data_IF_375082778090
#
_entry.id   IF_375082778090
#
_cell.length_a   1.000
_cell.length_b   1.000
_cell.length_c   1.000
_cell.angle_alpha   90.00
_cell.angle_beta   90.00
_cell.angle_gamma   90.00
#
_symmetry.space_group_name_H-M   'P 1'
#
loop_
_entity.id
_entity.type
_entity.pdbx_description
1 polymer ?
#
# COMPACT_ATOMS: atom_id res chain seq x y z
N UNK A 1 6.36 -9.70 19.12
CA UNK A 1 5.57 -8.55 19.42
C UNK A 1 5.45 -9.13 21.31
N UNK A 2 4.68 -10.32 21.46
CA UNK A 2 4.07 -10.60 22.49
C UNK A 2 4.91 -10.65 23.85
N UNK A 3 6.33 -11.10 23.61
CA UNK A 3 7.17 -10.84 24.99
C UNK A 3 7.50 -9.74 25.64
N UNK A 4 7.71 -8.36 24.51
CA UNK A 4 7.18 -7.05 25.29
C UNK A 4 6.15 -6.23 25.50
N UNK A 5 5.18 -7.30 24.57
CA UNK A 5 3.75 -6.53 25.01
C UNK A 5 3.54 -5.36 26.36
N UNK A 6 4.35 -5.92 27.55
CA UNK A 6 3.67 -5.08 28.86
C UNK A 6 4.59 -3.45 29.25
N UNK A 7 5.91 -4.07 28.39
CA UNK A 7 7.09 -3.02 28.35
C UNK A 7 6.20 -1.75 26.86
N UNK A 8 5.60 -2.21 26.11
CA UNK A 8 4.92 -0.99 24.91
C UNK A 8 4.01 0.11 25.96
N UNK A 9 4.46 1.50 25.06
CA UNK A 9 3.34 2.44 25.31
C UNK A 9 1.90 1.97 25.66
N UNK A 10 1.09 2.35 26.45
CA UNK A 10 -0.41 2.78 26.70
C UNK A 10 -1.40 2.57 25.26
N UNK A 11 -0.71 3.04 24.64
CA UNK A 11 -1.16 3.94 23.54
C UNK A 11 -1.41 3.02 22.34
N UNK A 12 0.22 1.95 22.13
CA UNK A 12 0.33 0.89 20.98
C UNK A 12 -0.54 -0.45 21.71
N UNK A 13 -0.23 -0.53 23.28
CA UNK A 13 -0.88 -1.87 23.55
C UNK A 13 -2.74 -1.64 23.54
N UNK A 14 -3.21 -0.62 23.95
CA UNK A 14 -4.54 -0.18 23.63
C UNK A 14 -5.38 -0.64 22.22
N UNK A 15 -4.46 0.32 21.51
CA UNK A 15 -4.69 -0.26 19.80
C UNK A 15 -4.59 -1.56 19.30
N UNK A 16 -3.95 -2.42 19.85
CA UNK A 16 -3.48 -3.51 19.32
C UNK A 16 -5.02 -4.53 20.23
N UNK A 17 -5.27 -4.05 21.44
CA UNK A 17 -6.29 -5.18 21.81
C UNK A 17 -8.01 -4.68 21.13
N UNK A 18 -8.44 -3.38 20.44
CA UNK A 18 -8.77 -2.89 19.56
C UNK A 18 -9.27 -4.01 18.48
N UNK A 19 -7.55 -3.84 18.28
CA UNK A 19 -8.13 -4.96 16.65
C UNK A 19 -8.11 -6.04 16.95
N UNK A 20 -7.01 -6.45 18.06
CA UNK A 20 -7.47 -8.39 18.23
C UNK A 20 -8.80 -8.43 18.26
N UNK A 21 -9.96 -8.02 19.53
CA UNK A 21 -10.74 -7.49 19.67
C UNK A 21 -12.06 -7.52 17.98
N UNK A 22 -11.70 -6.90 17.06
CA UNK A 22 -12.21 -6.97 15.73
C UNK A 22 -12.08 -8.22 15.19
N UNK A 23 -11.19 -9.31 15.40
CA UNK A 23 -10.54 -10.32 14.70
C UNK A 23 -11.34 -11.62 15.55
N UNK A 24 -12.39 -11.11 16.61
CA UNK A 24 -13.26 -12.11 17.10
C UNK A 24 -14.88 -11.49 16.36
N UNK A 25 -15.48 -12.42 16.97
CA UNK A 25 -16.73 -12.62 16.38
C UNK A 25 -17.56 -11.83 17.63
N UNK A 26 -17.33 -11.37 18.92
CA UNK A 26 -17.90 -10.29 19.67
C UNK A 26 -17.26 -9.27 19.69
N UNK A 27 -17.55 -8.19 19.18
CA UNK A 27 -16.74 -6.62 19.41
C UNK A 27 -17.10 -5.86 20.45
N UNK A 28 -18.11 -6.17 21.07
CA UNK A 28 -18.25 -6.25 22.79
C UNK A 28 -16.67 -5.54 23.43
N UNK A 29 -16.70 -4.31 23.63
CA UNK A 29 -15.72 -3.42 24.17
C UNK A 29 -14.39 -2.96 23.25
N UNK A 30 -14.75 -3.08 21.88
CA UNK A 30 -13.59 -2.53 20.62
C UNK A 30 -13.75 -1.03 20.80
N UNK A 31 -14.90 -0.48 20.81
CA UNK A 31 -15.12 0.94 20.99
C UNK A 31 -14.47 1.59 22.21
N UNK A 32 -14.74 1.30 23.53
CA UNK A 32 -13.84 1.71 24.65
C UNK A 32 -12.65 1.23 24.41
N UNK A 33 -11.82 0.17 24.03
CA UNK A 33 -10.52 -0.07 23.47
C UNK A 33 -10.11 1.49 23.51
N UNK A 34 -10.65 1.32 21.91
CA UNK A 34 -10.20 2.43 21.05
C UNK A 34 -10.44 3.54 21.35
N UNK A 35 -11.61 4.28 22.14
CA UNK A 35 -11.64 5.67 23.25
C UNK A 35 -10.31 5.69 24.42
N UNK A 36 -10.08 4.50 24.86
CA UNK A 36 -8.68 4.83 25.95
C UNK A 36 -7.06 4.99 24.86
N UNK A 37 -6.91 4.22 23.80
CA UNK A 37 -6.15 4.23 22.86
C UNK A 37 -6.25 5.43 22.52
N UNK A 38 -7.16 6.38 22.00
CA UNK A 38 -7.25 7.93 21.46
C UNK A 38 -7.00 9.16 22.91
N UNK A 39 -7.65 8.75 24.00
CA UNK A 39 -6.99 9.17 24.91
C UNK A 39 -5.43 9.03 25.34
N UNK A 40 -5.22 7.95 25.35
CA UNK A 40 -3.76 7.73 25.74
C UNK A 40 -2.90 8.55 24.76
N UNK A 41 -2.78 8.43 23.59
CA UNK A 41 -1.75 9.28 22.00
C UNK A 41 -2.05 10.92 22.37
N UNK A 42 -3.41 11.43 23.20
CA UNK A 42 -3.82 12.62 23.02
C UNK A 42 -2.81 13.14 24.44
N UNK A 43 -2.54 12.17 25.01
CA UNK A 43 -1.57 12.31 26.26
C UNK A 43 -0.14 11.63 26.35
N UNK A 44 0.72 11.37 24.87
CA UNK A 44 1.57 10.83 24.32
C UNK A 44 2.29 11.96 24.04
N UNK A 45 3.73 11.96 24.26
CA UNK A 45 4.39 12.74 23.88
C UNK A 45 4.75 13.03 21.97
N UNK A 46 3.74 13.40 21.81
CA UNK A 46 4.10 13.63 19.98
C UNK A 46 4.96 13.83 19.42
N UNK A 47 5.86 14.50 20.00
CA UNK A 47 7.68 15.65 19.44
C UNK A 47 8.54 14.53 19.62
N UNK A 48 8.52 13.22 20.15
CA UNK A 48 9.27 12.16 20.26
C UNK A 48 9.02 11.24 19.39
N UNK A 49 9.52 11.59 17.94
CA UNK A 49 9.18 10.46 17.08
C UNK A 49 9.59 8.79 17.08
N UNK A 50 8.84 7.78 17.24
CA UNK A 50 9.37 6.83 17.52
C UNK A 50 8.44 5.35 16.66
N UNK A 51 8.47 4.39 16.56
CA UNK A 51 7.96 3.13 15.50
C UNK A 51 6.79 2.59 16.18
N UNK A 52 6.70 3.31 18.11
CA UNK A 52 5.72 2.43 18.27
C UNK A 52 4.37 3.48 18.40
N UNK A 53 4.67 4.99 18.01
CA UNK A 53 3.80 5.64 17.78
C UNK A 53 3.23 6.03 16.63
N UNK A 54 3.98 5.66 15.39
CA UNK A 54 3.76 5.16 13.78
C UNK A 54 2.96 4.23 13.65
N UNK A 55 2.98 3.16 14.45
CA UNK A 55 2.31 1.81 14.45
C UNK A 55 0.35 2.51 15.35
N UNK A 56 0.96 3.13 16.44
CA UNK A 56 -0.77 3.38 17.12
C UNK A 56 -1.24 4.39 16.13
N UNK A 57 -0.33 5.41 15.08
CA UNK A 57 -1.21 6.36 14.89
C UNK A 57 -2.14 5.73 13.72
N UNK A 58 -1.18 4.91 12.75
CA UNK A 58 -1.79 4.02 11.88
C UNK A 58 -2.66 3.21 12.07
N UNK A 59 -2.81 2.77 13.31
CA UNK A 59 -4.35 1.60 13.75
C UNK A 59 -5.37 2.88 13.82
N UNK A 60 -4.86 4.11 14.70
CA UNK A 60 -5.99 4.70 15.21
C UNK A 60 -6.60 5.45 13.50
N UNK A 61 -5.87 5.64 12.91
CA UNK A 61 -6.10 6.15 10.87
C UNK A 61 -7.50 4.85 10.95
N UNK A 62 -6.95 3.42 10.89
CA UNK A 62 -7.66 2.55 10.21
C UNK A 62 -8.85 3.10 11.05
N UNK A 63 -8.82 2.54 12.39
CA UNK A 63 -10.46 2.36 13.42
C UNK A 63 -10.90 3.93 13.05
N UNK A 64 -10.05 4.69 13.06
CA UNK A 64 -11.16 6.11 13.02
C UNK A 64 -12.17 6.32 11.52
N UNK A 65 -11.56 5.58 10.22
CA UNK A 65 -12.56 5.53 9.18
C UNK A 65 -13.76 4.41 9.46
N UNK A 66 -13.28 3.53 10.19
CA UNK A 66 -14.46 2.70 10.56
C UNK A 66 -15.68 2.81 11.37
N UNK A 67 -15.47 3.98 12.55
CA UNK A 67 -15.99 5.11 12.99
C UNK A 67 -16.25 6.03 12.49
N UNK A 68 -16.40 6.56 10.93
CA UNK A 68 -17.10 7.36 10.82
C UNK A 68 -16.02 8.83 11.22
N UNK A 69 -14.75 8.99 11.79
CA UNK A 69 -14.21 9.91 11.93
C UNK A 69 -12.99 9.94 10.92
N UNK A 70 -13.13 10.22 9.80
CA UNK A 70 -12.06 10.31 8.37
C UNK A 70 -11.16 11.63 9.24
N UNK A 71 -11.67 12.64 9.33
CA UNK A 71 -10.89 13.93 9.52
C UNK A 71 -9.87 13.59 10.85
N UNK A 72 -10.57 13.01 11.77
CA UNK A 72 -9.48 12.74 12.97
C UNK A 72 -8.47 11.63 12.84
N UNK A 73 -9.00 10.50 11.46
CA UNK A 73 -7.90 9.55 11.12
C UNK A 73 -7.05 10.57 10.39
N UNK A 74 -7.17 11.58 9.15
CA UNK A 74 -6.56 11.37 8.73
C UNK A 74 -5.16 12.33 8.92
N UNK A 75 -5.75 13.32 10.59
CA UNK A 75 -4.82 13.66 11.10
C UNK A 75 -3.92 13.34 11.74
N UNK A 76 -3.91 12.08 12.15
CA UNK A 76 -3.00 10.89 12.86
C UNK A 76 -2.22 10.37 11.73
N UNK A 77 -2.52 9.99 10.57
CA UNK A 77 -1.92 9.52 9.67
C UNK A 77 -1.15 10.51 9.05
N UNK A 78 -1.13 12.08 8.97
CA UNK A 78 -0.06 12.87 8.71
C UNK A 78 0.68 13.12 10.02
N UNK A 79 0.74 12.75 10.88
CA UNK A 79 1.55 12.72 12.09
C UNK A 79 2.34 11.83 11.80
N UNK A 80 1.55 10.15 12.00
CA UNK A 80 2.84 9.41 11.38
C UNK A 80 3.75 9.38 10.44
N UNK A 81 3.01 10.21 9.23
CA UNK A 81 4.19 10.32 8.14
C UNK A 81 5.02 11.28 8.14
N UNK A 82 4.89 12.25 8.92
CA UNK A 82 6.33 13.12 10.01
C UNK A 82 7.19 12.39 10.09
N UNK A 83 6.89 11.48 11.15
CA UNK A 83 7.66 11.00 11.93
C UNK A 83 7.96 9.36 11.48
N UNK A 84 7.45 9.01 10.19
CA UNK A 84 8.10 7.97 9.20
C UNK A 84 9.75 8.58 8.80
N UNK A 85 9.13 10.32 7.97
CA UNK A 85 10.55 11.10 7.65
C UNK A 85 11.81 11.40 8.52
N UNK A 86 11.29 11.88 9.56
CA UNK A 86 12.20 12.10 10.77
C UNK A 86 13.26 10.71 11.44
N UNK A 87 12.23 10.17 11.24
CA UNK A 87 13.08 8.44 11.99
C UNK A 87 13.62 8.13 10.57
N UNK A 88 13.81 9.12 9.49
CA UNK A 88 14.30 8.39 7.98
C UNK A 88 13.98 6.75 8.01
N UNK A 89 12.64 6.31 8.01
CA UNK A 89 12.38 5.17 7.48
C UNK A 89 11.86 4.61 6.27
N UNK A 90 11.81 5.92 5.43
CA UNK A 90 11.56 6.15 3.84
C UNK A 90 12.97 5.97 2.80
N UNK A 91 14.05 5.39 4.10
CA UNK A 91 15.53 5.22 4.01
C UNK A 91 15.36 3.77 3.86
N UNK A 92 16.08 2.54 3.28
CA UNK A 92 16.92 1.44 3.41
C UNK A 92 17.70 1.33 4.17
N UNK A 93 17.47 0.88 5.89
CA UNK A 93 18.61 0.79 6.99
C UNK A 93 20.17 0.48 6.73
N UNK A 94 19.81 -0.70 5.16
CA UNK A 94 21.25 -0.82 4.90
C UNK A 94 22.00 0.36 4.48
N UNK A 95 20.79 1.40 3.24
CA UNK A 95 21.41 2.32 2.51
C UNK A 95 21.74 4.27 3.49
N UNK A 96 21.45 3.85 4.82
CA UNK A 96 21.06 5.13 5.76
C UNK A 96 21.94 5.51 5.93
N UNK A 97 22.36 7.18 6.54
CA UNK A 97 23.52 7.97 6.25
C UNK A 97 23.97 7.87 7.73
N UNK A 98 22.95 7.34 8.77
CA UNK A 98 23.08 7.12 10.29
C UNK A 98 24.14 5.56 10.21
N UNK A 99 25.28 6.03 11.23
CA UNK A 99 25.84 4.95 11.29
C UNK A 99 25.57 3.79 12.46
N UNK A 100 24.67 4.51 13.24
CA UNK A 100 23.75 3.68 14.36
C UNK A 100 22.80 2.55 13.35
N UNK A 101 22.09 3.59 12.69
CA UNK A 101 21.39 2.43 11.85
C UNK A 101 22.28 1.07 10.96
N UNK A 102 23.13 2.17 10.56
CA UNK A 102 24.00 0.94 10.03
C UNK A 102 24.60 -0.41 10.29
N UNK A 103 24.55 -0.08 11.81
CA UNK A 103 25.22 -1.37 12.72
C UNK A 103 24.02 -1.82 13.16
N UNK A 104 22.93 -1.60 13.21
CA UNK A 104 21.92 -2.34 13.69
C UNK A 104 21.76 -3.84 12.88
N UNK A 105 21.50 -4.78 13.72
CA UNK A 105 21.28 -6.38 13.76
C UNK A 105 20.42 -6.49 12.65
N UNK A 106 20.44 -7.29 11.57
CA UNK A 106 19.55 -7.71 10.91
C UNK A 106 18.19 -7.65 10.95
N UNK A 107 17.73 -8.18 11.54
CA UNK A 107 16.40 -8.35 12.50
C UNK A 107 15.89 -7.07 13.11
N UNK A 108 16.89 -6.04 13.19
CA UNK A 108 16.12 -4.89 13.55
C UNK A 108 16.30 -3.80 12.48
N UNK A 109 16.83 -3.96 11.57
CA UNK A 109 16.88 -3.25 10.34
C UNK A 109 15.46 -3.79 9.55
N UNK A 110 14.95 -5.27 9.23
CA UNK A 110 14.16 -5.81 8.65
C UNK A 110 12.69 -5.18 9.44
N UNK A 111 12.61 -5.41 11.10
CA UNK A 111 11.76 -4.41 11.81
C UNK A 111 11.08 -3.27 11.15
N UNK A 112 11.91 -2.17 10.94
CA UNK A 112 11.93 -0.94 10.25
C UNK A 112 11.57 -1.07 8.87
N UNK A 113 12.20 -1.81 7.73
CA UNK A 113 11.17 -1.87 6.65
C UNK A 113 9.85 -2.49 7.02
N UNK A 114 9.74 -3.09 7.81
CA UNK A 114 8.01 -3.96 7.87
C UNK A 114 7.33 -2.86 8.76
N UNK A 115 7.80 -1.91 9.27
CA UNK A 115 7.30 -0.81 9.73
C UNK A 115 6.81 0.35 8.66
N UNK A 116 7.92 0.66 7.92
CA UNK A 116 7.56 1.25 6.86
C UNK A 116 6.74 1.18 6.00
N UNK A 117 6.69 -0.19 5.33
CA UNK A 117 5.42 -0.87 4.30
C UNK A 117 4.33 -1.15 5.09
N UNK A 118 4.40 -1.31 6.31
CA UNK A 118 2.50 -1.42 6.33
C UNK A 118 2.10 -0.18 6.47
N UNK A 119 3.11 1.33 6.91
CA UNK A 119 2.65 2.56 7.14
C UNK A 119 2.29 2.69 5.51
N UNK A 120 3.26 2.57 4.88
CA UNK A 120 3.25 2.89 3.35
C UNK A 120 2.23 2.03 2.41
N UNK A 121 1.67 1.14 2.92
CA UNK A 121 0.32 0.78 2.64
C UNK A 121 -1.03 1.23 2.77
N UNK A 122 -0.76 0.91 3.91
CA UNK A 122 -2.12 1.81 4.54
C UNK A 122 -2.33 3.45 3.86
N UNK A 123 -0.72 4.55 3.92
CA UNK A 123 -1.37 5.57 3.21
C UNK A 123 -1.29 5.30 1.63
N UNK A 124 -1.04 4.79 0.65
CA UNK A 124 -1.35 4.49 -0.42
C UNK A 124 -3.00 4.01 -0.83
N UNK A 125 -3.29 3.04 -0.11
CA UNK A 125 -4.55 2.94 -0.01
C UNK A 125 -5.64 3.89 0.48
N UNK A 126 -5.31 4.73 1.06
CA UNK A 126 -5.99 6.05 1.71
C UNK A 126 -6.17 6.80 0.03
N UNK A 127 -4.77 7.07 -0.11
CA UNK A 127 -4.89 7.53 -1.50
C UNK A 127 -5.07 6.70 -2.35
N UNK A 128 -5.43 5.78 -2.89
CA UNK A 128 -6.12 4.90 -3.82
C UNK A 128 -8.14 5.14 -3.29
N UNK A 129 -8.54 5.20 -2.40
CA UNK A 129 -9.75 5.01 -1.93
C UNK A 129 -10.86 6.42 -2.15
N UNK A 130 -9.78 7.68 -1.03
CA UNK A 130 -10.76 8.69 -0.87
C UNK A 130 -10.57 9.62 -1.93
N UNK A 131 -11.68 10.46 -2.50
CA UNK A 131 -11.50 11.15 -3.39
C UNK A 131 -10.35 12.37 -3.04
N UNK A 132 -10.29 12.86 -1.62
CA UNK A 132 -9.42 14.05 -1.34
C UNK A 132 -8.44 13.47 -0.85
N UNK A 133 -7.21 13.21 -0.94
CA UNK A 133 -6.10 12.81 0.21
C UNK A 133 -5.15 13.92 -0.09
N UNK A 134 -4.31 14.50 0.88
CA UNK A 134 -3.10 14.92 0.71
C UNK A 134 -2.22 14.23 0.43
N UNK A 135 -1.33 14.65 -0.58
CA UNK A 135 -0.26 13.65 -1.39
C UNK A 135 1.39 14.36 -0.22
N UNK A 136 1.62 13.07 0.61
CA UNK A 136 2.82 12.98 1.02
C UNK A 136 3.93 12.74 0.57
N UNK A 137 5.33 13.46 0.83
CA UNK A 137 6.37 12.89 -0.51
C UNK A 137 7.19 11.65 0.96
N UNK A 138 6.54 10.66 0.30
CA UNK A 138 6.67 9.59 0.98
C UNK A 138 6.71 8.36 -0.71
N UNK A 139 7.92 8.12 -0.74
CA UNK A 139 8.61 6.86 -1.75
C UNK A 139 8.21 5.44 -0.94
N UNK A 140 8.08 4.95 -1.76
CA UNK A 140 8.49 3.38 -1.31
C UNK A 140 9.86 2.75 -1.90
N UNK A 141 10.03 3.55 -3.07
CA UNK A 141 11.48 3.36 -4.38
C UNK A 141 12.76 3.26 -3.39
N UNK A 142 12.65 3.50 -2.14
CA UNK A 142 14.09 3.83 -1.47
C UNK A 142 13.92 3.05 -0.56
N UNK A 143 13.37 1.93 -0.21
CA UNK A 143 13.42 1.03 0.64
C UNK A 143 12.91 -0.23 0.07
N UNK A 144 13.99 -1.25 0.30
CA UNK A 144 13.93 -2.38 0.11
C UNK A 144 12.58 -3.80 0.40
N UNK A 145 11.88 -4.43 -0.47
CA UNK A 145 10.81 -5.11 -0.09
C UNK A 145 10.99 -5.72 1.53
N UNK A 146 10.29 -6.16 1.96
CA UNK A 146 10.27 -7.12 2.98
C UNK A 146 10.82 -8.26 2.34
N UNK A 147 12.06 -8.81 3.27
CA UNK A 147 12.96 -9.90 3.59
C UNK A 147 12.81 -11.30 4.30
N UNK A 148 12.69 -12.56 3.74
CA UNK A 148 13.11 -13.06 5.34
C UNK A 148 14.79 -12.96 6.10
N UNK A 149 14.05 -13.23 7.56
CA UNK A 149 15.50 -13.11 8.34
C UNK A 149 15.22 -14.12 9.38
N UNK A 150 16.54 -14.96 9.66
CA UNK A 150 16.90 -15.95 10.13
C UNK A 150 17.48 -15.27 12.12
N UNK A 151 16.89 -15.84 13.08
CA UNK A 151 17.53 -15.37 14.16
C UNK A 151 16.71 -16.71 15.74
N UNK A 152 17.56 -17.48 15.95
CA UNK A 152 18.11 -18.31 14.77
C UNK A 152 17.42 -19.03 14.12
N UNK A 153 16.09 -19.02 14.34
CA UNK A 153 14.80 -19.57 13.52
C UNK A 153 14.51 -18.26 12.53
N UNK A 154 13.54 -19.14 11.35
CA UNK A 154 12.54 -17.56 11.08
C UNK A 154 11.84 -16.99 11.17
N UNK A 155 12.10 -15.99 11.78
CA UNK A 155 11.72 -14.73 12.31
C UNK A 155 10.35 -13.96 11.52
N UNK A 156 10.59 -13.79 10.24
CA UNK A 156 10.11 -12.76 8.94
C UNK A 156 9.95 -13.55 7.97
N UNK A 157 8.89 -13.62 7.06
CA UNK A 157 8.39 -14.22 6.16
C UNK A 157 8.19 -13.53 4.81
N UNK A 158 9.08 -13.92 3.83
CA UNK A 158 9.77 -12.94 2.40
C UNK A 158 8.00 -11.78 2.03
N UNK A 159 7.93 -10.90 1.97
CA UNK A 159 6.78 -10.05 1.88
C UNK A 159 6.53 -9.32 0.60
N UNK A 160 6.69 -9.76 -0.21
CA UNK A 160 6.83 -8.71 -1.49
C UNK A 160 5.92 -8.37 -2.22
N UNK A 161 4.58 -8.91 -1.72
CA UNK A 161 3.48 -8.50 -2.66
C UNK A 161 3.17 -7.05 -1.85
N UNK A 162 3.24 -6.76 -0.24
CA UNK A 162 2.80 -5.32 -0.27
C UNK A 162 3.23 -4.35 -1.03
N UNK A 163 4.61 -4.37 -1.51
CA UNK A 163 5.39 -3.29 -2.94
C UNK A 163 4.60 -3.30 -3.52
N UNK A 164 3.66 -4.49 -4.46
CA UNK A 164 2.90 -4.51 -5.31
C UNK A 164 1.69 -3.73 -5.68
N UNK A 165 1.30 -4.05 -4.08
CA UNK A 165 -0.16 -3.47 -4.01
C UNK A 165 0.09 -2.16 -3.33
N UNK A 166 0.88 -1.62 -3.26
CA UNK A 166 1.03 0.07 -3.06
C UNK A 166 1.58 0.66 -4.20
N UNK A 167 2.43 -0.07 -5.42
CA UNK A 167 2.19 0.33 -6.68
C UNK A 167 1.05 0.08 -7.34
N UNK A 168 0.32 -0.41 -7.59
CA UNK A 168 -1.41 -0.52 -7.81
C UNK A 168 -2.10 0.61 -7.41
N UNK A 169 -1.95 0.82 -5.88
CA UNK A 169 -3.02 1.87 -5.39
C UNK A 169 -2.25 3.31 -5.69
N UNK A 170 -0.70 3.76 -5.93
CA UNK A 170 -0.31 4.81 -6.29
C UNK A 170 -0.84 5.27 -7.74
N UNK A 171 -1.01 3.79 -8.51
CA UNK A 171 -1.33 4.12 -9.95
C UNK A 171 -3.03 4.46 -9.99
N UNK A 172 -3.31 4.10 -9.26
CA UNK A 172 -5.11 4.08 -8.79
C UNK A 172 -5.60 5.68 -8.49
N UNK A 173 -4.12 6.15 -7.49
CA UNK A 173 -4.74 7.65 -7.05
C UNK A 173 -4.41 8.28 -8.12
N UNK A 174 -3.38 8.15 -8.98
CA UNK A 174 -2.80 8.73 -10.33
C UNK A 174 -3.92 9.12 -11.08
N UNK A 175 -4.63 7.92 -11.22
CA UNK A 175 -5.41 8.16 -12.23
C UNK A 175 -6.58 8.69 -11.71
N UNK A 176 -6.96 8.97 -10.16
CA UNK A 176 -8.35 9.25 -9.67
C UNK A 176 -7.55 10.91 -9.65
N UNK A 177 -6.79 11.58 -9.57
CA UNK A 177 -5.72 13.06 -9.31
C UNK A 177 -6.01 13.47 -10.99
N UNK A 178 -5.79 12.92 -11.60
CA UNK A 178 -5.90 13.04 -13.64
C UNK A 178 -7.44 13.43 -13.71
N UNK A 179 -8.20 12.30 -13.07
CA UNK A 179 -9.82 12.70 -13.48
C UNK A 179 -10.50 13.35 -12.37
N UNK A 180 -9.42 14.07 -11.60
CA UNK A 180 -10.21 14.91 -10.21
C UNK A 180 -11.03 16.03 -10.55
N UNK A 181 -10.43 16.73 -11.83
CA UNK A 181 -10.71 17.78 -12.71
C UNK A 181 -11.76 17.63 -13.89
N UNK A 182 -12.85 18.20 -13.81
CA UNK A 182 -14.29 18.00 -15.00
C UNK A 182 -13.42 18.55 -16.56
N UNK A 183 -12.81 17.70 -17.58
CA UNK A 183 -12.66 18.05 -18.74
C UNK A 183 -13.41 19.18 -19.45
N UNK A 184 -12.91 19.94 -19.34
CA UNK A 184 -13.79 21.38 -20.46
C UNK A 184 -14.55 21.03 -21.63
N UNK A 185 -13.45 19.88 -22.25
CA UNK A 185 -14.11 19.53 -23.38
C UNK A 185 -14.17 18.39 -23.81
N UNK A 186 -14.30 17.56 -25.18
CA UNK A 186 -14.66 16.39 -25.21
C UNK A 186 -12.76 15.92 -25.80
N UNK A 187 -12.03 17.05 -26.46
CA UNK A 187 -10.90 17.06 -27.23
C UNK A 187 -9.90 16.54 -25.89
N UNK A 188 -9.93 17.38 -24.70
CA UNK A 188 -9.51 16.94 -23.82
C UNK A 188 -9.52 15.90 -22.70
N UNK A 189 -10.95 14.77 -22.88
CA UNK A 189 -11.31 13.69 -22.35
C UNK A 189 -9.82 12.83 -23.39
N UNK A 190 -10.32 12.74 -24.65
CA UNK A 190 -9.41 12.52 -25.81
C UNK A 190 -7.82 12.23 -25.22
N UNK A 191 -7.04 13.69 -25.20
CA UNK A 191 -5.86 14.21 -24.98
C UNK A 191 -5.46 13.09 -23.52
N UNK A 192 -5.94 13.29 -22.48
CA UNK A 192 -6.15 12.68 -21.03
C UNK A 192 -5.99 10.69 -21.58
N UNK A 193 -7.28 10.89 -22.17
CA UNK A 193 -6.86 9.31 -22.53
C UNK A 193 -5.44 8.59 -23.37
N UNK A 194 -5.11 9.94 -24.24
CA UNK A 194 -3.74 8.74 -24.95
C UNK A 194 -2.29 10.05 -24.23
N UNK A 195 -3.16 10.37 -22.94
CA UNK A 195 -1.56 10.37 -21.83
C UNK A 195 -0.96 9.44 -21.63
N UNK A 196 0.59 9.91 -22.33
CA UNK A 196 1.41 8.75 -22.19
C UNK A 196 1.95 8.23 -21.08
N UNK A 197 1.18 9.17 -19.91
CA UNK A 197 2.56 9.11 -18.73
C UNK A 197 1.37 8.02 -17.80
N UNK A 198 0.02 8.10 -18.17
CA UNK A 198 -0.40 7.18 -16.99
C UNK A 198 -0.27 6.02 -17.61
N UNK A 199 -0.13 5.91 -19.00
CA UNK A 199 0.03 4.40 -19.47
C UNK A 199 1.33 3.67 -19.30
N UNK A 200 2.39 4.71 -19.59
CA UNK A 200 4.00 4.52 -19.12
C UNK A 200 3.92 3.99 -17.85
N UNK A 201 3.31 4.35 -17.07
CA UNK A 201 3.10 3.92 -15.50
C UNK A 201 2.25 2.50 -15.32
N UNK A 202 1.25 3.02 -15.92
CA UNK A 202 0.09 1.28 -16.33
C UNK A 202 1.58 0.31 -16.52
N UNK A 203 1.82 0.40 -17.66
CA UNK A 203 2.43 -0.88 -18.27
C UNK A 203 3.80 -0.93 -17.65
N UNK A 204 4.51 0.12 -16.83
CA UNK A 204 5.58 -0.35 -15.54
C UNK A 204 5.08 -0.96 -14.29
N UNK A 205 3.62 -0.46 -13.96
CA UNK A 205 3.20 -1.35 -12.75
C UNK A 205 3.20 -2.53 -13.28
N UNK A 206 2.20 -3.16 -14.20
CA UNK A 206 1.96 -4.59 -14.56
C UNK A 206 3.06 -5.18 -14.98
N UNK A 207 3.97 -4.50 -15.44
CA UNK A 207 5.09 -5.64 -16.09
C UNK A 207 6.14 -5.77 -14.66
N UNK A 208 6.34 -4.74 -14.03
CA UNK A 208 6.95 -5.24 -12.48
C UNK A 208 5.87 -6.22 -11.90
N UNK A 209 5.00 -6.92 -11.52
CA UNK A 209 4.64 -7.96 -11.05
C UNK A 209 4.57 -9.26 -11.42
N UNK A 210 5.62 -10.09 -10.56
CA UNK A 210 6.14 -11.34 -10.74
C UNK A 210 4.68 -12.22 -11.57
N UNK A 211 4.61 -12.85 -12.46
CA UNK A 211 3.99 -14.05 -12.96
C UNK A 211 2.94 -14.65 -11.87
N UNK A 212 3.40 -15.00 -11.08
CA UNK A 212 2.25 -16.22 -9.72
C UNK A 212 1.82 -15.15 -9.20
N UNK A 213 1.97 -13.79 -9.46
CA UNK A 213 0.68 -13.32 -8.67
C UNK A 213 -0.38 -12.80 -9.56
N UNK A 214 -0.60 -13.11 -11.44
CA UNK A 214 -1.51 -12.44 -12.06
C UNK A 214 -2.45 -13.65 -11.89
N UNK A 215 -4.00 -13.65 -12.07
CA UNK A 215 -4.58 -13.97 -12.77
C UNK A 215 -4.83 -14.48 -14.17
N UNK A 216 -4.37 -15.33 -14.63
CA UNK A 216 -4.19 -15.53 -15.70
C UNK A 216 -5.16 -16.22 -16.12
N UNK A 217 -6.32 -15.72 -17.17
CA UNK A 217 -7.41 -16.08 -17.23
C UNK A 217 -7.09 -17.85 -18.68
N UNK A 218 -7.39 -18.92 -18.17
CA UNK A 218 -6.99 -19.82 -19.01
C UNK A 218 -7.95 -19.69 -20.49
N UNK A 219 -8.94 -19.40 -20.32
CA UNK A 219 -10.43 -19.10 -21.45
C UNK A 219 -10.19 -18.31 -22.56
N UNK A 220 -8.95 -17.12 -22.86
CA UNK A 220 -8.75 -16.57 -23.98
C UNK A 220 -7.61 -16.54 -24.99
N UNK A 221 -7.13 -17.90 -24.88
CA UNK A 221 -6.30 -18.10 -25.71
C UNK A 221 -6.52 -19.40 -26.44
N UNK A 222 -7.39 -20.19 -26.40
CA UNK A 222 -8.08 -21.32 -26.68
C UNK A 222 -9.21 -20.79 -27.71
N UNK A 223 -9.32 -19.74 -28.28
CA UNK A 223 -10.82 -19.36 -29.21
C UNK A 223 -10.33 -17.77 -30.19
N UNK A 224 -9.12 -17.60 -30.25
CA UNK A 224 -8.29 -16.68 -31.00
C UNK A 224 -7.40 -17.84 -31.89
N UNK A 225 -8.59 -18.68 -31.90
CA UNK A 225 -7.88 -19.59 -34.08
C UNK A 225 -8.75 -19.04 -34.78
N UNK A 226 -8.06 -17.70 -35.38
CA UNK A 226 -8.70 -16.98 -36.25
C UNK A 226 -8.44 -18.20 -37.44
N UNK A 227 -9.74 -18.75 -37.81
CA UNK A 227 -10.08 -19.54 -39.01
C UNK A 227 -10.16 -18.31 -40.17
N UNK A 228 -8.63 -18.10 -40.50
CA UNK A 228 -8.60 -17.17 -41.51
C UNK A 228 -7.60 -17.46 -42.80
N UNK A 229 -8.19 -18.69 -43.75
CA UNK A 229 -7.63 -19.13 -44.47
C UNK A 229 -8.68 -19.75 -45.28
N UNK A 230 -8.54 -19.64 -46.87
CA UNK A 230 -10.21 -20.01 -48.19
C UNK A 230 -11.14 -19.70 -48.15
N UNK A 231 -11.62 -18.42 -47.79
CA UNK A 231 -12.75 -18.04 -48.96
C UNK A 231 -12.27 -17.28 -50.00
N UNK A 232 -11.20 -16.99 -51.12
CA UNK A 232 -11.02 -17.00 -51.89
C UNK A 232 -10.36 -17.78 -53.15
N UNK A 233 -11.49 -19.17 -53.53
CA UNK A 233 -10.52 -19.69 -54.72
C UNK A 233 -12.03 -19.65 -55.75
N UNK A 234 -11.42 -18.72 -56.76
CA UNK A 234 -12.99 -18.60 -57.89
C UNK A 234 -13.06 -19.74 -58.95
N UNK A 235 -14.11 -20.50 -58.91
CA UNK A 235 -14.17 -21.25 -59.88
C UNK A 235 -14.40 -20.63 -61.21
N UNK A 236 -13.96 -20.82 -62.45
CA UNK A 236 -13.75 -20.51 -63.59
C UNK A 236 -15.42 -20.64 -64.37
N UNK A 237 -16.32 -20.45 -64.70
CA UNK A 237 -17.41 -21.35 -65.86
C UNK A 237 -16.74 -21.94 -67.19
N UNK A 238 -17.16 -23.03 -67.64
CA UNK A 238 -16.96 -23.84 -68.64
C UNK A 238 -16.99 -23.02 -69.94
N UNK A 239 -16.08 -22.57 -70.95
CA UNK A 239 -16.71 -22.40 -72.34
C UNK A 239 -16.74 -23.71 -73.15
N UNK A 240 -17.97 -23.70 -73.71
CA UNK A 240 -18.41 -24.51 -74.69
C UNK A 240 -17.61 -24.48 -76.06
N UNK A 241 -17.34 -25.17 -76.43
CA UNK A 241 -16.79 -26.05 -78.21
C UNK A 241 -17.26 -27.33 -78.05
#
# INVERSE_FOLDING_TARGET
MLRDYFHKPAVLRLILCCHAIRATPNESNCLEYYARARKALIRADLLTPSTDLIISCQYIFLLARDYNQPALGQHFLQIAARMVKELALDVDPDDSPDSLVKLMIPRKKEERRRIFWSFYEVLTSNAAVSPSYTKLDISGDSVKAPSQVLDPHSVFRSDNVVHHTANIFNLIASIKQAWAATPLSISDVFNMITDSCLRDQFDIVITSIPQQYLLLSETLFSDINIEGHDIFNKSKPPTHM
#
